data_IF_998136828651
#
_entry.id   IF_998136828651
#
_cell.length_a   1.000
_cell.length_b   1.000
_cell.length_c   1.000
_cell.angle_alpha   90.00
_cell.angle_beta   90.00
_cell.angle_gamma   90.00
#
_symmetry.space_group_name_H-M   'P 1'
#
loop_
_entity.id
_entity.type
_entity.pdbx_description
1 polymer ?
#
# COMPACT_ATOMS: atom_id res chain seq x y z
N UNK A 1 -6.63 -7.14 0.38
CA UNK A 1 -5.10 -7.02 -0.11
C UNK A 1 -4.13 -8.27 0.27
N UNK A 2 -3.49 -8.77 -0.62
CA UNK A 2 -2.90 -9.57 -0.16
C UNK A 2 -1.08 -9.74 -0.32
N UNK A 3 -0.42 -9.71 0.42
CA UNK A 3 1.37 -9.75 0.26
C UNK A 3 1.85 -10.95 0.84
N UNK A 4 3.05 -11.40 0.43
CA UNK A 4 4.17 -12.29 0.24
C UNK A 4 5.69 -10.92 0.86
N UNK A 5 6.53 -11.84 1.78
CA UNK A 5 7.42 -11.12 2.15
C UNK A 5 8.79 -12.09 1.27
N UNK A 6 9.45 -11.48 0.62
CA UNK A 6 10.75 -12.03 0.28
C UNK A 6 12.07 -11.10 0.56
N UNK A 7 12.97 -11.99 0.94
CA UNK A 7 14.26 -11.90 1.22
C UNK A 7 15.55 -11.78 -0.20
N UNK A 8 16.00 -10.90 -0.04
CA UNK A 8 17.27 -10.98 -1.00
C UNK A 8 18.50 -12.05 -0.58
N UNK A 9 19.01 -12.31 -1.23
CA UNK A 9 19.63 -13.57 -1.55
C UNK A 9 21.11 -13.42 -0.30
N UNK A 10 21.36 -12.00 -0.46
CA UNK A 10 22.41 -11.65 0.77
C UNK A 10 21.95 -11.01 2.44
N UNK A 11 19.97 -11.19 2.70
CA UNK A 11 19.64 -11.60 3.82
C UNK A 11 19.41 -9.75 4.20
N UNK A 12 19.86 -8.58 3.29
CA UNK A 12 19.90 -7.45 3.38
C UNK A 12 18.60 -6.49 3.17
N UNK A 13 18.09 -7.44 2.07
CA UNK A 13 17.16 -6.27 1.36
C UNK A 13 15.69 -7.18 1.48
N UNK A 14 14.17 -6.72 2.20
CA UNK A 14 13.19 -7.31 1.71
C UNK A 14 12.30 -6.78 0.67
N UNK A 15 11.73 -7.34 -0.31
CA UNK A 15 10.82 -7.08 -0.80
C UNK A 15 9.15 -7.61 -0.60
N UNK A 16 8.60 -6.57 -0.32
CA UNK A 16 7.20 -7.24 -0.09
C UNK A 16 6.29 -6.85 -1.32
N UNK A 17 6.17 -7.73 -2.67
CA UNK A 17 5.39 -8.08 -3.51
C UNK A 17 3.79 -7.94 -3.12
N UNK A 18 3.06 -6.98 -3.15
CA UNK A 18 1.50 -6.43 -2.79
C UNK A 18 0.19 -6.66 -4.11
N UNK A 19 -0.57 -7.59 -3.94
CA UNK A 19 -1.39 -7.41 -4.59
C UNK A 19 -2.57 -6.51 -4.23
N UNK A 20 -3.85 -5.86 -4.85
CA UNK A 20 -4.49 -5.35 -4.51
C UNK A 20 -5.63 -5.12 -5.43
N UNK A 21 -6.33 -5.72 -4.73
CA UNK A 21 -8.07 -6.14 -5.23
C UNK A 21 -8.88 -5.10 -4.55
N UNK A 22 -10.33 -4.97 -6.00
CA UNK A 22 -11.68 -4.29 -5.35
C UNK A 22 -12.25 -5.05 -5.99
N UNK A 23 -13.49 -5.33 -4.80
CA UNK A 23 -14.72 -6.07 -5.36
C UNK A 23 -15.82 -4.99 -5.59
N UNK A 24 -16.43 -5.17 -6.58
CA UNK A 24 -17.25 -4.62 -7.30
C UNK A 24 -17.22 -3.94 -8.81
N UNK A 25 -17.76 -3.87 -9.36
CA UNK A 25 -17.76 -3.00 -10.94
C UNK A 25 -17.11 -1.23 -10.59
N UNK A 26 -16.37 -1.31 -10.67
CA UNK A 26 -15.03 0.00 -10.70
C UNK A 26 -16.29 1.23 -11.59
N UNK A 27 -17.42 0.69 -12.35
CA UNK A 27 -18.71 0.98 -12.39
C UNK A 27 -19.21 2.53 -12.48
N UNK A 28 -18.67 3.47 -11.68
CA UNK A 28 -18.14 4.97 -11.81
C UNK A 28 -17.16 5.63 -12.15
N UNK A 29 -16.13 4.94 -13.01
CA UNK A 29 -15.14 5.24 -13.69
C UNK A 29 -16.17 5.68 -14.86
N UNK A 30 -15.74 7.33 -14.96
CA UNK A 30 -16.38 7.89 -16.42
C UNK A 30 -15.15 7.58 -17.14
N UNK A 31 -15.23 6.16 -18.13
CA UNK A 31 -14.61 6.01 -18.91
C UNK A 31 -14.02 6.69 -19.87
N UNK A 32 -14.55 7.88 -19.87
CA UNK A 32 -13.72 9.06 -20.53
C UNK A 32 -12.90 9.98 -20.03
N UNK A 33 -13.05 10.21 -18.22
CA UNK A 33 -12.05 10.56 -17.61
C UNK A 33 -10.37 9.65 -16.87
N UNK A 34 -10.61 8.69 -17.04
CA UNK A 34 -9.37 7.79 -16.98
C UNK A 34 -9.07 7.72 -15.48
N UNK A 35 -9.64 8.06 -14.93
CA UNK A 35 -9.37 7.80 -12.85
C UNK A 35 -10.75 7.35 -12.64
N UNK A 36 -10.53 6.90 -10.95
CA UNK A 36 -11.16 7.02 -10.13
C UNK A 36 -11.47 7.86 -9.19
N UNK A 37 -12.76 8.60 -9.20
CA UNK A 37 -13.07 9.55 -8.65
C UNK A 37 -13.84 9.57 -7.29
N UNK A 38 -13.45 10.61 -6.45
CA UNK A 38 -13.71 10.43 -5.21
C UNK A 38 -14.62 11.51 -4.63
N UNK A 39 -15.95 10.76 -3.96
CA UNK A 39 -17.08 12.02 -4.11
C UNK A 39 -16.78 12.80 -2.68
N UNK A 40 -16.50 13.53 -2.60
CA UNK A 40 -16.12 14.37 -1.56
C UNK A 40 -17.09 16.13 -1.61
N UNK A 41 -17.61 16.06 -0.77
CA UNK A 41 -19.02 16.91 -1.06
C UNK A 41 -18.40 18.86 -0.75
N UNK A 42 -17.24 18.97 0.06
CA UNK A 42 -16.86 19.64 0.46
C UNK A 42 -15.34 20.05 -0.29
N UNK A 43 -14.93 19.05 -0.80
CA UNK A 43 -14.00 19.49 -1.45
C UNK A 43 -14.04 20.29 -2.95
N UNK A 44 -13.47 21.90 -3.18
CA UNK A 44 -13.97 22.27 -4.23
C UNK A 44 -13.56 21.74 -5.59
N UNK A 45 -12.89 20.52 -5.87
CA UNK A 45 -12.03 19.99 -7.21
C UNK A 45 -12.23 19.00 -7.44
N UNK A 46 -12.07 18.68 -8.63
CA UNK A 46 -11.66 17.09 -9.16
C UNK A 46 -10.73 16.00 -7.72
N UNK A 47 -11.28 15.67 -7.92
CA UNK A 47 -10.07 14.53 -7.05
C UNK A 47 -9.87 12.93 -7.59
N UNK A 48 -8.68 12.75 -8.17
CA UNK A 48 -8.80 11.43 -7.82
C UNK A 48 -8.39 10.53 -6.70
N UNK A 49 -8.75 9.39 -6.46
CA UNK A 49 -8.57 8.43 -5.42
C UNK A 49 -7.09 7.46 -5.76
N UNK A 50 -6.54 8.05 -4.80
CA UNK A 50 -4.90 7.04 -4.60
C UNK A 50 -4.53 6.67 -2.98
N UNK A 51 -4.10 5.86 -2.93
CA UNK A 51 -3.60 5.28 -1.63
C UNK A 51 -1.78 5.46 -1.60
N UNK A 52 -1.57 5.22 -0.05
CA UNK A 52 -0.83 5.00 0.34
C UNK A 52 -0.06 3.54 0.68
N UNK A 53 0.94 2.51 0.63
CA UNK A 53 1.43 1.57 0.53
C UNK A 53 2.72 1.98 1.09
N UNK A 54 2.17 1.48 2.44
CA UNK A 54 3.28 2.17 3.81
C UNK A 54 3.77 0.56 4.88
N UNK A 55 5.20 0.39 4.50
CA UNK A 55 5.93 -0.23 6.01
C UNK A 55 6.69 0.41 6.98
N UNK A 56 6.44 0.49 8.09
CA UNK A 56 6.94 1.23 8.88
C UNK A 56 7.33 -0.03 10.65
N UNK A 57 7.97 0.85 11.50
CA UNK A 57 8.47 0.01 12.79
C UNK A 57 7.74 0.88 13.56
N UNK A 58 7.19 0.97 15.12
CA UNK A 58 6.92 1.62 15.68
C UNK A 58 7.04 3.34 15.18
N UNK A 59 7.65 4.00 15.56
CA UNK A 59 7.49 5.54 14.94
C UNK A 59 8.49 5.54 13.44
N UNK A 60 9.28 4.92 12.76
CA UNK A 60 9.53 4.93 12.00
C UNK A 60 9.78 4.16 10.38
N UNK A 61 9.48 5.27 9.76
CA UNK A 61 8.58 4.82 8.74
C UNK A 61 9.89 4.65 7.41
N UNK A 62 9.93 2.97 7.09
CA UNK A 62 10.96 2.38 5.86
C UNK A 62 10.60 1.97 4.65
N UNK A 63 9.29 2.13 4.32
CA UNK A 63 9.56 2.51 2.92
C UNK A 63 8.21 2.79 2.83
N UNK A 64 7.69 3.47 1.41
CA UNK A 64 6.16 4.49 1.19
C UNK A 64 6.13 3.91 0.02
N UNK A 65 4.87 3.87 -0.80
CA UNK A 65 5.33 4.04 -2.50
C UNK A 65 3.70 4.18 -2.23
N UNK A 66 3.09 5.50 -3.14
CA UNK A 66 1.58 5.92 -3.45
C UNK A 66 1.33 4.96 -4.38
N UNK A 67 -0.01 4.53 -4.48
CA UNK A 67 -0.29 3.24 -5.93
C UNK A 67 -1.67 4.14 -5.83
N UNK A 68 -2.42 3.52 -7.18
CA UNK A 68 -3.79 3.82 -7.50
C UNK A 68 -4.23 2.49 -8.04
N UNK A 69 -5.25 1.85 -7.58
CA UNK A 69 -6.26 1.39 -7.99
C UNK A 69 -7.32 1.11 -9.00
N UNK A 70 -6.88 1.47 -10.55
CA UNK A 70 -7.83 1.86 -11.33
C UNK A 70 -8.34 0.66 -12.06
N UNK A 71 -7.73 -0.52 -11.88
CA UNK A 71 -8.43 -2.05 -12.31
C UNK A 71 -8.88 -2.87 -11.27
N UNK A 72 -9.31 -4.23 -11.21
CA UNK A 72 -9.64 -4.69 -10.73
C UNK A 72 -8.34 -5.14 -10.05
N UNK A 73 -7.78 -5.84 -10.30
CA UNK A 73 -6.53 -5.84 -9.54
C UNK A 73 -5.23 -4.90 -10.07
N UNK A 74 -4.40 -4.36 -8.94
CA UNK A 74 -3.33 -3.52 -9.30
C UNK A 74 -2.06 -4.33 -8.80
N UNK A 75 -0.83 -4.71 -8.63
CA UNK A 75 0.32 -5.00 -8.63
C UNK A 75 1.20 -3.79 -8.13
N UNK A 76 1.73 -3.94 -6.53
CA UNK A 76 2.39 -2.89 -6.11
C UNK A 76 3.48 -3.55 -5.33
N UNK A 77 4.68 -2.77 -5.32
CA UNK A 77 6.08 -3.85 -4.74
C UNK A 77 6.55 -2.41 -3.56
N UNK A 78 6.93 -2.79 -2.15
CA UNK A 78 8.06 -2.12 -1.53
C UNK A 78 8.82 -2.79 -1.00
N UNK A 79 10.22 -1.98 -0.98
CA UNK A 79 11.40 -2.93 -1.10
C UNK A 79 12.30 -1.87 0.19
N UNK A 80 12.99 -2.69 1.16
CA UNK A 80 13.28 -1.83 2.56
C UNK A 80 14.76 -2.56 3.06
N UNK A 81 15.82 -1.86 3.21
CA UNK A 81 16.39 -2.45 3.88
C UNK A 81 16.55 -3.24 5.56
N UNK A 82 17.13 -4.27 5.50
CA UNK A 82 16.60 -4.63 7.01
C UNK A 82 17.85 -4.14 7.85
N UNK A 83 17.39 -4.20 9.21
CA UNK A 83 19.18 -3.43 9.97
C UNK A 83 20.17 -4.49 10.31
N UNK A 84 20.97 -3.79 10.46
CA UNK A 84 22.67 -4.68 10.58
C UNK A 84 22.08 -5.81 12.12
N UNK A 85 22.04 -5.69 12.95
CA UNK A 85 21.52 -6.80 13.81
C UNK A 85 20.69 -7.86 13.83
N UNK A 86 21.34 -9.00 13.68
CA UNK A 86 20.21 -9.97 14.06
C UNK A 86 19.13 -10.11 14.94
N UNK A 87 18.00 -10.41 14.56
CA UNK A 87 16.72 -10.19 15.33
C UNK A 87 15.64 -11.03 14.56
N UNK A 88 14.30 -11.01 15.11
CA UNK A 88 13.20 -10.70 14.80
C UNK A 88 12.79 -9.60 14.90
N UNK A 89 12.00 -8.98 13.73
CA UNK A 89 11.39 -7.65 13.88
C UNK A 89 10.28 -7.48 13.19
N UNK A 90 9.27 -6.84 13.75
CA UNK A 90 7.78 -6.73 13.57
C UNK A 90 7.78 -5.35 12.61
N UNK A 91 7.40 -5.51 11.75
CA UNK A 91 6.93 -3.99 10.55
C UNK A 91 5.17 -3.83 10.54
N UNK A 92 4.67 -3.43 10.31
CA UNK A 92 3.57 -2.77 10.26
C UNK A 92 3.74 -2.40 8.85
N UNK A 93 2.51 -2.93 8.07
CA UNK A 93 2.46 -2.74 6.36
C UNK A 93 0.66 -2.08 6.69
N UNK A 94 0.83 -0.80 6.35
CA UNK A 94 -0.69 -0.27 6.00
C UNK A 94 -1.23 0.40 4.33
N UNK A 95 -1.90 0.08 3.89
CA UNK A 95 -2.67 0.57 2.77
C UNK A 95 -3.57 1.98 3.58
N UNK A 96 -3.47 3.16 3.35
CA UNK A 96 -4.10 4.22 3.61
C UNK A 96 -4.26 5.19 2.52
N UNK A 97 -6.05 5.56 2.31
CA UNK A 97 -6.60 6.23 1.49
C UNK A 97 -5.78 7.69 2.12
N UNK A 98 -6.06 7.91 0.63
CA UNK A 98 -5.70 9.64 0.61
C UNK A 98 -7.08 10.28 0.43
N UNK A 99 -8.29 9.56 0.94
CA UNK A 99 -9.18 10.40 0.31
C UNK A 99 -10.58 10.00 1.23
N UNK A 100 -10.22 8.66 1.75
CA UNK A 100 -11.58 8.02 3.07
C UNK A 100 -11.25 7.56 4.22
N UNK A 101 -12.19 8.01 5.32
CA UNK A 101 -11.69 7.45 6.35
C UNK A 101 -12.02 6.58 6.90
N UNK A 102 -11.54 5.11 7.42
CA UNK A 102 -12.13 4.13 8.18
C UNK A 102 -11.99 3.09 6.46
N UNK A 103 -10.82 3.19 5.28
CA UNK A 103 -11.02 2.35 4.52
C UNK A 103 -9.45 1.90 4.38
N UNK A 104 -8.44 2.51 5.78
CA UNK A 104 -7.32 1.94 5.68
C UNK A 104 -7.09 0.42 6.38
N UNK A 105 -5.99 -0.50 5.66
CA UNK A 105 -6.02 -1.96 6.28
C UNK A 105 -4.17 -2.09 6.68
N UNK A 106 -4.07 -2.33 7.82
CA UNK A 106 -3.00 -2.60 8.27
C UNK A 106 -3.10 -3.98 8.88
N UNK A 107 -1.98 -4.07 8.61
CA UNK A 107 -1.59 -6.20 9.16
C UNK A 107 0.03 -5.96 9.55
N UNK A 108 0.17 -6.81 10.58
CA UNK A 108 1.40 -7.07 11.38
C UNK A 108 2.32 -8.10 10.40
N UNK A 109 3.93 -7.81 10.27
CA UNK A 109 4.52 -8.40 9.10
C UNK A 109 5.71 -8.87 10.10
N UNK A 110 6.21 -9.76 10.44
CA UNK A 110 7.08 -10.45 11.27
C UNK A 110 8.27 -10.61 9.98
N UNK A 111 9.52 -10.12 10.35
CA UNK A 111 10.72 -10.52 9.58
C UNK A 111 11.94 -10.57 9.97
N UNK A 112 12.41 -11.91 10.31
CA UNK A 112 13.65 -12.15 10.49
C UNK A 112 14.89 -11.72 10.37
N UNK A 113 15.97 -11.28 10.91
CA UNK A 113 17.15 -10.52 10.23
C UNK A 113 18.03 -11.62 10.75
#
# INVERSE_FOLDING_TARGET
>A
MEYKVNKSKDGKTVTIPVVLERDGDLGVIDKTAGFVPVYAKYYPGEKEESWWLVAGMKDSLVAIRRVTINKAQVKAKLQFRLPEKPGKYTYTLCLMSDSFMGADHEYEVEVAV
#
